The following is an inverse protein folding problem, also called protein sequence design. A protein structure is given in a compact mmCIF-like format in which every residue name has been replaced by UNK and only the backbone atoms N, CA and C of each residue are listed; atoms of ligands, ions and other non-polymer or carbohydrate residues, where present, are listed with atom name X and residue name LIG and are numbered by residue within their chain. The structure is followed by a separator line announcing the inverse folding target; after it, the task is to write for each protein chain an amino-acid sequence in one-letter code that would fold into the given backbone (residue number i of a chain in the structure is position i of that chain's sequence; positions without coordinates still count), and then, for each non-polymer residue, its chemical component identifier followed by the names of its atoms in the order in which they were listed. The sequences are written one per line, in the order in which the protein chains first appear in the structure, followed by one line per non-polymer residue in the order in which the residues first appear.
data_IF_436380163256
#
_entry.id   IF_436380163256
#
_cell.length_a   1.000
_cell.length_b   1.000
_cell.length_c   1.000
_cell.angle_alpha   90.00
_cell.angle_beta   90.00
_cell.angle_gamma   90.00
#
_symmetry.space_group_name_H-M   'P 1'
#
loop_
_entity.id
_entity.type
_entity.pdbx_description
1 polymer ?
#
# COMPACT_ATOMS: atom_id res chain seq x y z
N UNK A 1 6.51 -19.73 18.05
CA UNK A 1 6.14 -19.15 17.27
C UNK A 1 5.81 -20.54 16.04
N UNK A 2 4.63 -20.73 15.42
CA UNK A 2 5.15 -21.95 14.12
C UNK A 2 4.81 -21.41 12.60
N UNK A 3 5.35 -21.46 11.81
CA UNK A 3 5.53 -21.40 10.54
C UNK A 3 4.07 -20.88 10.20
N UNK A 4 2.78 -20.96 10.67
CA UNK A 4 1.27 -20.50 9.79
C UNK A 4 1.07 -19.04 11.01
N UNK A 5 2.04 -19.11 11.93
CA UNK A 5 1.91 -18.28 12.80
C UNK A 5 2.69 -16.80 12.09
N UNK A 6 3.58 -17.53 11.57
CA UNK A 6 4.96 -15.96 11.05
C UNK A 6 3.93 -15.83 9.68
N UNK A 7 3.28 -16.63 9.07
CA UNK A 7 2.63 -16.10 7.66
C UNK A 7 1.70 -15.33 7.75
N UNK A 8 0.60 -15.95 8.99
CA UNK A 8 -0.30 -14.89 9.31
C UNK A 8 -0.18 -13.21 9.67
N UNK A 9 1.33 -13.33 10.56
CA UNK A 9 1.69 -12.40 10.95
C UNK A 9 1.75 -11.24 9.52
N UNK A 10 2.62 -12.11 8.54
CA UNK A 10 2.92 -11.18 7.33
C UNK A 10 1.82 -10.78 6.90
N UNK A 11 0.79 -11.33 6.65
CA UNK A 11 -0.51 -11.31 5.90
C UNK A 11 -1.35 -10.04 6.45
N UNK A 12 -1.00 -9.77 7.88
CA UNK A 12 -2.04 -8.61 8.74
C UNK A 12 -0.93 -7.70 8.42
N UNK A 13 0.16 -7.34 8.75
CA UNK A 13 1.07 -6.42 8.82
C UNK A 13 0.73 -5.73 6.79
N UNK A 14 0.75 -6.75 6.02
CA UNK A 14 0.44 -6.53 4.24
C UNK A 14 -1.01 -5.89 4.41
N UNK A 15 -2.22 -6.47 5.13
CA UNK A 15 -3.38 -5.58 5.23
C UNK A 15 -3.45 -4.39 5.32
N UNK A 16 -2.92 -3.84 6.85
CA UNK A 16 -2.59 -2.94 7.49
C UNK A 16 -1.81 -1.68 6.43
N UNK A 17 -0.93 -1.94 5.82
CA UNK A 17 -0.44 -1.38 4.86
C UNK A 17 -0.93 -0.95 3.83
N UNK A 18 -2.10 -1.89 3.48
CA UNK A 18 -2.78 -1.49 2.03
C UNK A 18 -3.77 -0.85 2.33
N UNK A 19 -4.50 -0.74 3.79
CA UNK A 19 -5.56 -0.04 4.22
C UNK A 19 -5.17 1.61 4.39
N UNK A 20 -3.75 1.46 5.18
CA UNK A 20 -3.18 2.91 5.24
C UNK A 20 -2.56 3.57 3.81
N UNK A 21 -2.20 3.11 3.02
CA UNK A 21 -1.87 3.59 1.65
C UNK A 21 -3.33 4.50 1.23
N UNK A 22 -4.18 3.86 1.17
CA UNK A 22 -5.64 3.92 0.29
C UNK A 22 -6.37 4.80 1.43
N UNK A 23 -6.46 4.89 2.76
CA UNK A 23 -6.52 5.73 3.86
C UNK A 23 -5.51 7.01 3.12
N UNK A 24 -4.39 7.53 3.10
CA UNK A 24 -3.74 8.70 2.84
C UNK A 24 -4.01 8.85 1.39
N UNK A 25 -4.24 8.10 0.31
CA UNK A 25 -4.23 8.24 -0.98
C UNK A 25 -6.00 9.21 -0.73
N UNK A 26 -6.42 8.78 -0.33
CA UNK A 26 -8.10 9.18 0.09
C UNK A 26 -8.28 10.57 0.56
N UNK A 27 -7.06 10.56 1.56
CA UNK A 27 -7.50 11.96 2.49
C UNK A 27 -6.26 12.92 1.68
N UNK A 28 -5.85 12.33 0.75
CA UNK A 28 -4.81 13.83 -0.21
C UNK A 28 -6.01 14.02 -1.55
N UNK A 29 -7.22 13.10 -1.57
CA UNK A 29 -7.79 13.40 -2.75
C UNK A 29 -7.36 12.83 -3.98
N UNK A 30 -6.51 11.91 -4.28
CA UNK A 30 -5.93 11.65 -5.04
C UNK A 30 -7.12 9.92 -5.73
N UNK A 31 -6.96 9.78 -7.21
CA UNK A 31 -7.82 8.61 -7.40
C UNK A 31 -6.48 7.29 -7.95
N UNK A 32 -6.99 6.33 -7.79
CA UNK A 32 -5.92 5.12 -7.63
C UNK A 32 -5.11 5.77 -9.10
N UNK A 33 -5.65 6.04 -9.86
CA UNK A 33 -4.64 6.35 -11.28
C UNK A 33 -3.85 7.63 -11.08
N UNK A 34 -4.12 8.43 -10.73
CA UNK A 34 -3.48 9.27 -10.25
C UNK A 34 -2.52 9.10 -9.48
N UNK A 35 -2.49 8.97 -8.23
CA UNK A 35 -1.30 7.79 -7.89
C UNK A 35 -0.64 6.85 -8.25
N UNK A 36 -0.99 5.96 -8.95
CA UNK A 36 -0.15 5.36 -9.81
C UNK A 36 0.76 5.97 -10.96
N UNK A 37 0.27 7.00 -11.92
CA UNK A 37 0.79 7.61 -12.57
C UNK A 37 1.85 8.32 -11.83
N UNK A 38 1.92 9.27 -10.88
CA UNK A 38 3.05 10.20 -10.04
C UNK A 38 4.21 9.27 -9.41
N UNK A 39 3.51 8.03 -8.74
CA UNK A 39 4.71 6.65 -8.40
C UNK A 39 5.51 6.67 -9.76
N UNK A 40 5.22 6.69 -11.40
CA UNK A 40 5.71 6.21 -12.32
C UNK A 40 5.46 5.02 -12.55
N UNK A 41 3.99 4.45 -12.76
CA UNK A 41 3.46 3.19 -12.95
C UNK A 41 3.00 3.62 -13.88
N UNK A 42 2.46 2.59 -15.11
CA UNK A 42 2.15 2.62 -16.58
C UNK A 42 0.02 2.72 -16.52
N UNK A 43 0.03 2.58 -14.94
CA UNK A 43 -1.69 2.62 -14.92
C UNK A 43 -1.86 2.06 -13.46
N UNK A 44 -3.13 2.58 -13.14
CA UNK A 44 -4.02 2.56 -11.44
C UNK A 44 -4.41 0.88 -11.32
N UNK A 45 -4.65 -0.17 -12.07
CA UNK A 45 -5.17 -1.54 -12.43
C UNK A 45 -4.37 -2.20 -10.70
N UNK A 46 -2.83 -2.06 -11.12
CA UNK A 46 -1.91 -2.68 -10.02
C UNK A 46 -1.93 -2.12 -8.96
N UNK A 47 -2.19 -0.73 -8.52
CA UNK A 47 -2.25 0.26 -7.51
C UNK A 47 -3.74 -0.30 -6.75
N UNK A 48 -4.57 -0.31 -7.38
CA UNK A 48 -5.95 -0.52 -7.00
C UNK A 48 -5.83 -2.30 -6.40
N UNK A 49 -5.42 -3.00 -7.30
CA UNK A 49 -5.33 -4.44 -6.73
C UNK A 49 -4.61 -4.59 -4.97
N UNK A 50 -3.40 -3.55 -5.39
CA UNK A 50 -2.86 -3.54 -3.81
C UNK A 50 -3.56 -3.20 -2.80
N UNK A 51 -4.44 -2.20 -3.17
CA UNK A 51 -4.97 -1.76 -2.01
C UNK A 51 -6.49 -2.73 -1.34
N UNK A 52 -6.44 -3.87 -2.54
CA UNK A 52 -7.60 -4.61 -1.84
C UNK A 52 -7.03 -5.74 -1.98
N UNK A 53 -5.46 -6.03 -1.75
CA UNK A 53 -4.67 -7.39 -1.50
C UNK A 53 -5.38 -8.16 -2.58
N UNK A 54 -6.00 -7.92 -3.97
CA UNK A 54 -6.69 -9.19 -4.78
C UNK A 54 -5.31 -9.42 -5.27
N UNK A 55 -5.41 -10.69 -5.56
CA UNK A 55 -4.36 -12.08 -6.42
C UNK A 55 -3.68 -11.79 -5.11
N UNK A 56 -3.40 -11.58 -3.86
CA UNK A 56 -2.00 -11.38 -2.82
C UNK A 56 -1.52 -10.41 -3.81
N UNK A 57 -1.45 -9.28 -4.22
CA UNK A 57 -0.87 -7.95 -4.60
C UNK A 57 -0.69 -7.60 -3.69
N UNK A 58 0.29 -6.83 -3.59
CA UNK A 58 0.80 -6.44 -1.96
C UNK A 58 1.75 -4.79 -2.82
N UNK A 59 2.21 -4.00 -1.87
CA UNK A 59 3.23 -2.89 -2.37
C UNK A 59 4.67 -3.77 -1.42
N UNK A 60 5.63 -3.65 -2.26
CA UNK A 60 7.09 -3.58 -1.95
C UNK A 60 7.67 -2.62 -1.26
N UNK A 61 8.68 -2.11 -1.24
CA UNK A 61 9.20 -1.17 -0.08
C UNK A 61 9.32 -0.25 -0.96
N UNK A 62 9.73 -0.23 -2.39
CA UNK A 62 10.09 0.97 -3.23
C UNK A 62 8.80 1.64 -3.62
N UNK A 63 8.00 0.85 -3.51
CA UNK A 63 6.43 1.72 -3.65
C UNK A 63 5.96 2.26 -2.93
N UNK A 64 6.14 1.79 -1.57
CA UNK A 64 5.99 2.55 -0.34
C UNK A 64 6.22 3.71 0.07
N UNK A 65 7.71 3.83 -0.16
CA UNK A 65 8.62 5.22 -0.20
C UNK A 65 8.17 6.06 -1.34
N UNK A 66 7.71 5.95 -2.41
CA UNK A 66 7.49 6.67 -3.67
C UNK A 66 6.01 7.19 -3.51
N UNK A 67 5.42 6.14 -2.57
CA UNK A 67 3.88 6.71 -2.26
C UNK A 67 4.28 7.98 -0.97
N UNK A 68 4.75 6.73 0.09
CA UNK A 68 4.86 8.14 1.19
C UNK A 68 5.50 9.73 0.82
N UNK A 69 6.41 9.67 -0.29
CA UNK A 69 6.81 11.22 -0.88
C UNK A 69 5.70 11.47 -1.41
N UNK A 70 4.98 10.84 -2.16
CA UNK A 70 3.77 11.78 -3.08
C UNK A 70 2.58 11.93 -2.22
N UNK A 71 2.54 11.27 -1.27
CA UNK A 71 1.35 11.65 -0.37
C UNK A 71 1.68 12.53 0.68
N UNK A 72 2.94 13.05 1.14
CA UNK A 72 4.10 13.72 1.94
C UNK A 72 3.36 13.24 3.27
N UNK A 73 3.29 12.10 3.15
CA UNK A 73 3.35 11.40 4.90
C UNK A 73 4.65 10.17 5.04
N UNK A 74 4.96 10.28 6.63
CA UNK A 74 5.89 9.44 6.92
C UNK A 74 5.75 7.99 6.50
N UNK A 75 6.95 7.35 6.08
CA UNK A 75 6.23 5.76 5.44
C UNK A 75 5.93 4.72 6.68
N UNK A 76 6.54 5.24 8.15
CA UNK A 76 5.71 4.45 9.33
C UNK A 76 4.60 4.33 9.20
N UNK A 77 3.99 5.38 8.91
CA UNK A 77 2.34 5.95 9.30
C UNK A 77 1.61 4.39 8.24
N UNK A 78 2.08 3.81 7.65
CA UNK A 78 1.37 2.49 6.68
C UNK A 78 1.84 1.36 7.37
N UNK A 79 2.46 1.09 8.54
CA UNK A 79 2.92 0.03 9.38
C UNK A 79 1.91 0.85 10.62
N UNK A 80 1.04 1.28 11.25
CA UNK A 80 0.42 1.93 12.08
C UNK A 80 -1.07 0.79 12.35
N UNK A 81 -1.31 0.36 13.13
CA UNK A 81 -2.59 -0.13 13.45
C UNK A 81 -3.41 0.30 14.04
#
# INVERSE_FOLDING_TARGET
MNDLELENYGEKILDIVSLNVKKYREQKGLTQMQLALEIGMSGGAYLGRAEIRKNKHHFNIKHLAKIAKVLDVDIKKFFEE
#
